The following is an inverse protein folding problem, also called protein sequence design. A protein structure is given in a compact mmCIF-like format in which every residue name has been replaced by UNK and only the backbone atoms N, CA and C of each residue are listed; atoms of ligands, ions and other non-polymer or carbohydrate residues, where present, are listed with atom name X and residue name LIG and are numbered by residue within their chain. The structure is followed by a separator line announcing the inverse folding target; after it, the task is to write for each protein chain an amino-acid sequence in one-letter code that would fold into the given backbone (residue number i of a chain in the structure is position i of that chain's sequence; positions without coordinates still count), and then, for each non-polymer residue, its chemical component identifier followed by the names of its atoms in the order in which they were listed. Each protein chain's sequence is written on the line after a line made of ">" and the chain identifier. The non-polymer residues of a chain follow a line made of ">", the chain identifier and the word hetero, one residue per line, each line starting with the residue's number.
data_IF_369609657024
#
_entry.id   IF_369609657024
#
_cell.length_a   1.000
_cell.length_b   1.000
_cell.length_c   1.000
_cell.angle_alpha   90.00
_cell.angle_beta   90.00
_cell.angle_gamma   90.00
#
_symmetry.space_group_name_H-M   'P 1'
#
loop_
_entity.id
_entity.type
_entity.pdbx_description
1 polymer ?
#
# COMPACT_ATOMS: atom_id res chain seq x y z
N UNK A 1 -10.02 10.62 6.12
CA UNK A 1 -8.94 11.19 5.18
C UNK A 1 -8.73 10.49 4.42
N UNK A 2 -8.01 10.68 3.38
CA UNK A 2 -8.42 9.68 3.08
C UNK A 2 -8.07 10.29 1.35
N UNK A 3 -7.81 11.22 0.94
CA UNK A 3 -7.08 12.00 -0.18
C UNK A 3 -6.06 11.14 -0.51
N UNK A 4 -5.15 11.35 -0.88
CA UNK A 4 -3.60 10.86 -1.23
C UNK A 4 -3.36 12.23 -0.05
N UNK A 5 -2.12 11.37 0.57
CA UNK A 5 -1.76 12.14 2.01
C UNK A 5 -0.87 12.77 1.54
N UNK A 6 0.51 12.78 -0.10
CA UNK A 6 1.61 13.38 -0.67
C UNK A 6 1.49 12.97 -2.06
N UNK A 7 2.20 14.45 -2.18
CA UNK A 7 2.52 14.57 -3.85
C UNK A 7 4.00 14.43 -3.90
N UNK A 8 4.58 13.44 -4.94
CA UNK A 8 5.75 13.77 -4.98
C UNK A 8 6.21 13.95 -7.01
N UNK A 9 7.66 14.81 -7.01
CA UNK A 9 7.63 14.60 -8.46
C UNK A 9 8.52 13.83 -9.00
N UNK A 10 8.33 13.88 -10.18
CA UNK A 10 9.30 12.69 -10.84
C UNK A 10 9.31 13.12 -12.38
N UNK A 11 10.60 13.31 -12.77
CA UNK A 11 10.78 13.83 -14.58
C UNK A 11 9.71 14.77 -14.79
N UNK A 12 9.68 16.00 -13.39
CA UNK A 12 8.86 17.05 -13.96
C UNK A 12 6.75 16.88 -13.71
N UNK A 13 6.75 15.36 -13.19
CA UNK A 13 5.28 15.19 -13.16
C UNK A 13 4.91 14.95 -12.13
N UNK A 14 4.04 15.30 -11.35
CA UNK A 14 3.13 15.17 -9.78
C UNK A 14 2.80 13.44 -9.89
N UNK A 15 3.54 12.54 -8.91
CA UNK A 15 2.94 11.48 -8.51
C UNK A 15 2.36 11.69 -7.01
N UNK A 16 1.28 11.31 -7.18
CA UNK A 16 -0.08 11.22 -5.99
C UNK A 16 0.45 9.74 -5.32
N UNK A 17 0.62 10.36 -3.77
CA UNK A 17 1.15 9.25 -3.06
C UNK A 17 -0.01 8.94 -1.81
N UNK A 18 -0.09 7.69 -2.08
CA UNK A 18 -1.20 6.92 -1.14
C UNK A 18 -0.47 6.19 0.19
N UNK A 19 -0.33 7.04 1.86
CA UNK A 19 0.23 5.76 2.72
C UNK A 19 -0.83 5.28 3.38
N UNK A 20 0.25 4.35 4.22
CA UNK A 20 -1.34 3.81 5.06
C UNK A 20 -0.11 2.55 6.13
N UNK A 21 -0.44 2.83 7.13
CA UNK A 21 0.79 1.62 8.35
C UNK A 21 -0.41 0.48 8.31
N UNK A 22 0.60 -0.64 8.23
CA UNK A 22 -0.13 -1.80 8.50
C UNK A 22 0.07 -2.08 10.18
N UNK A 23 -0.30 -2.38 11.26
CA UNK A 23 -0.35 -2.15 12.89
C UNK A 23 -0.06 -3.55 12.86
N UNK A 24 -0.24 -4.65 12.20
CA UNK A 24 -0.09 -6.35 12.49
C UNK A 24 1.27 -6.34 11.95
N UNK A 25 1.80 -5.89 10.70
CA UNK A 25 2.87 -5.71 10.67
C UNK A 25 4.30 -5.53 11.64
N UNK A 26 4.46 -6.10 12.40
CA UNK A 26 5.76 -5.75 13.30
C UNK A 26 7.53 -6.40 13.04
N UNK A 27 6.79 -7.34 12.25
CA UNK A 27 8.09 -7.84 11.99
C UNK A 27 8.68 -7.47 10.49
N UNK A 28 10.05 -7.93 10.50
CA UNK A 28 11.15 -7.51 9.33
C UNK A 28 10.45 -8.02 8.24
N UNK A 29 9.75 -9.19 8.09
CA UNK A 29 8.93 -9.70 7.24
C UNK A 29 7.39 -9.60 6.64
N UNK A 30 7.10 -8.94 5.36
CA UNK A 30 5.92 -8.95 5.52
C UNK A 30 5.09 -10.38 5.82
N UNK A 31 4.34 -10.45 6.69
CA UNK A 31 3.35 -11.58 7.25
C UNK A 31 2.68 -12.37 6.02
N UNK A 32 1.94 -11.68 5.29
CA UNK A 32 1.34 -12.47 4.14
C UNK A 32 1.86 -12.56 2.66
N UNK A 33 1.26 -13.46 1.60
CA UNK A 33 1.85 -13.86 0.35
C UNK A 33 0.83 -12.43 -0.42
N UNK A 34 0.32 -11.85 -0.26
CA UNK A 34 -0.58 -11.04 -1.24
C UNK A 34 -0.64 -9.35 -0.14
N UNK A 35 -0.78 -8.65 -0.29
CA UNK A 35 -1.19 -7.48 0.14
C UNK A 35 -2.31 -7.11 -0.45
N UNK A 36 -3.26 -6.78 0.73
CA UNK A 36 -4.66 -6.83 0.39
C UNK A 36 -5.22 -5.61 0.32
N UNK A 37 -5.80 -4.91 -0.79
CA UNK A 37 -5.78 -3.67 -0.88
C UNK A 37 -7.31 -3.57 -1.03
N UNK A 38 -7.72 -2.48 -0.66
CA UNK A 38 -9.59 -2.65 -0.34
C UNK A 38 -10.05 -2.09 -1.52
N UNK A 39 -11.39 -2.72 -2.04
CA UNK A 39 -11.76 -2.29 -3.11
C UNK A 39 -11.89 -0.46 -3.74
N UNK A 40 -12.44 -0.40 -2.02
CA UNK A 40 -12.88 1.30 -1.59
C UNK A 40 -11.86 1.76 -2.18
N UNK A 41 -10.68 1.90 -2.36
CA UNK A 41 -9.59 2.78 -2.59
C UNK A 41 -9.18 2.67 -4.06
N UNK A 42 -10.09 2.30 -5.26
CA UNK A 42 -9.62 2.05 -6.18
C UNK A 42 -10.15 3.21 -6.38
N UNK A 43 -10.27 4.57 -5.92
CA UNK A 43 -10.68 5.90 -6.66
C UNK A 43 -9.36 6.34 -7.21
N UNK A 44 -8.26 6.18 -6.01
CA UNK A 44 -6.97 6.21 -6.15
C UNK A 44 -6.04 5.66 -7.35
N UNK A 45 -7.02 5.06 -8.17
CA UNK A 45 -6.57 4.46 -9.32
C UNK A 45 -6.97 5.44 -10.59
N UNK A 46 -7.46 6.12 -10.04
CA UNK A 46 -8.30 7.46 -11.47
C UNK A 46 -6.85 8.01 -11.84
N UNK A 47 -5.61 7.85 -11.19
CA UNK A 47 -4.47 8.73 -11.77
C UNK A 47 -3.29 8.30 -11.28
N UNK A 48 -2.13 8.30 -11.80
CA UNK A 48 -1.08 7.56 -10.96
C UNK A 48 -0.85 7.65 -9.96
N UNK A 49 -1.21 6.83 -9.03
CA UNK A 49 -0.25 6.79 -7.62
C UNK A 49 0.29 5.76 -7.39
N UNK A 50 1.23 6.30 -5.88
CA UNK A 50 2.18 5.23 -5.74
C UNK A 50 1.71 5.06 -4.05
N UNK A 51 2.15 3.73 -4.08
CA UNK A 51 1.28 3.11 -2.69
C UNK A 51 2.58 2.92 -1.82
N UNK A 52 2.21 3.41 -0.35
CA UNK A 52 3.04 2.88 0.56
C UNK A 52 2.57 2.15 1.52
N UNK A 53 2.62 0.70 1.70
CA UNK A 53 2.30 0.27 3.13
C UNK A 53 2.96 0.09 4.07
N UNK A 54 3.28 0.49 5.28
CA UNK A 54 4.59 0.85 6.00
C UNK A 54 4.44 -0.71 7.20
N UNK A 55 5.71 -0.72 8.22
CA UNK A 55 4.79 -1.79 9.28
C UNK A 55 4.58 -0.29 10.30
N UNK A 56 4.54 -1.50 11.71
CA UNK A 56 4.08 -0.73 12.26
C UNK A 56 4.76 0.23 13.42
N UNK A 57 6.69 0.22 12.69
CA UNK A 57 7.83 0.54 13.14
C UNK A 57 7.94 1.95 12.25
N UNK A 58 7.74 1.49 11.26
CA UNK A 58 7.88 3.09 9.98
C UNK A 58 9.17 2.72 10.01
N UNK A 59 9.83 1.65 9.42
CA UNK A 59 11.19 1.81 9.06
C UNK A 59 11.32 0.67 7.84
N UNK A 60 10.01 0.26 7.15
CA UNK A 60 10.24 -0.57 6.31
C UNK A 60 8.40 -0.44 5.52
N UNK A 61 8.34 -0.65 4.24
CA UNK A 61 7.21 -0.21 3.99
C UNK A 61 7.48 -1.70 2.49
N UNK A 62 5.98 -1.47 1.69
CA UNK A 62 6.20 -2.35 0.37
C UNK A 62 4.86 -1.41 -0.18
N UNK A 63 5.64 -1.23 -1.52
CA UNK A 63 5.33 -0.24 -2.20
C UNK A 63 5.28 -0.65 -3.79
N UNK A 64 3.73 0.01 -4.70
CA UNK A 64 3.24 -0.51 -5.79
C UNK A 64 2.95 0.78 -6.14
N UNK A 65 2.72 0.48 -7.58
CA UNK A 65 2.39 1.90 -8.75
C UNK A 65 0.60 1.00 -8.86
N UNK A 66 -0.13 2.23 -8.71
CA UNK A 66 -1.68 2.17 -9.31
C UNK A 66 -1.84 1.77 -11.14
N UNK A 67 -0.94 1.78 -11.80
CA UNK A 67 -0.56 1.92 -12.73
C UNK A 67 0.22 0.32 -13.21
N UNK A 68 -0.24 -0.52 -12.24
CA UNK A 68 0.90 -2.08 -12.53
C UNK A 68 -0.01 -2.80 -11.69
N UNK A 69 -1.37 -2.51 -10.73
CA UNK A 69 -2.27 -3.41 -10.18
C UNK A 69 -3.46 -2.92 -10.66
N UNK A 70 -4.28 -2.17 -10.89
CA UNK A 70 -5.39 -1.54 -11.26
C UNK A 70 -5.90 -2.69 -12.34
N UNK A 71 -5.48 -3.12 -13.03
CA UNK A 71 -6.00 -4.58 -14.04
C UNK A 71 -6.74 -5.47 -13.37
N UNK A 72 -5.90 -5.72 -12.06
CA UNK A 72 -6.61 -7.05 -11.26
C UNK A 72 -7.82 -6.65 -10.47
N UNK A 73 -8.91 -8.03 -10.58
CA UNK A 73 -10.03 -7.96 -10.46
C UNK A 73 -10.24 -8.10 -8.77
N UNK A 74 -10.78 -7.37 -8.14
CA UNK A 74 -11.03 -7.31 -6.97
C UNK A 74 -11.56 -9.16 -6.50
N UNK A 75 -11.57 -9.37 -5.16
CA UNK A 75 -11.82 -10.75 -4.71
C UNK A 75 -12.50 -10.47 -3.40
N UNK A 76 -13.64 -11.48 -3.64
CA UNK A 76 -14.28 -10.89 -2.03
C UNK A 76 -13.71 -11.90 -1.15
N UNK A 77 -13.52 -11.19 0.48
CA UNK A 77 -12.63 -11.88 1.50
C UNK A 77 -13.76 -12.11 2.40
N UNK A 78 -13.54 -13.21 3.23
CA UNK A 78 -14.90 -13.31 4.37
C UNK A 78 -14.76 -12.31 5.68
N UNK A 79 -15.71 -12.03 5.76
CA UNK A 79 -15.27 -10.81 7.22
C UNK A 79 -16.20 -11.37 8.31
N UNK A 80 -15.86 -11.99 8.88
CA UNK A 80 -16.90 -12.20 10.16
C UNK A 80 -17.81 -11.14 11.19
N UNK A 81 -17.42 -9.86 10.63
CA UNK A 81 -17.93 -9.16 11.47
C UNK A 81 -19.18 -7.94 10.01
N UNK A 82 -19.22 -8.89 8.72
CA UNK A 82 -19.73 -8.30 7.63
C UNK A 82 -20.20 -9.54 7.24
N UNK A 83 -21.87 -9.33 6.78
CA UNK A 83 -22.04 -10.45 6.50
C UNK A 83 -21.71 -11.01 4.63
N UNK A 84 -21.59 -9.90 3.94
CA UNK A 84 -21.04 -10.06 2.73
C UNK A 84 -19.92 -10.21 2.23
N UNK A 85 -19.18 -10.44 3.26
CA UNK A 85 -17.25 -10.20 3.00
C UNK A 85 -17.14 -8.24 2.40
N UNK A 86 -15.76 -8.22 2.25
CA UNK A 86 -15.42 -7.30 1.81
C UNK A 86 -14.47 -7.98 0.60
N UNK A 87 -14.18 -6.78 -0.58
CA UNK A 87 -13.83 -7.13 -1.65
C UNK A 87 -12.36 -6.28 -1.82
N UNK A 88 -11.60 -7.13 -2.17
CA UNK A 88 -10.16 -6.65 -1.76
C UNK A 88 -8.91 -6.67 -3.25
N UNK A 89 -8.36 -5.99 -3.41
CA UNK A 89 -7.35 -6.16 -4.51
C UNK A 89 -5.96 -7.42 -3.91
N UNK A 90 -6.07 -8.58 -4.30
CA UNK A 90 -5.15 -9.10 -3.49
C UNK A 90 -3.57 -8.89 -4.72
N UNK A 91 -2.76 -8.30 -4.14
CA UNK A 91 -1.43 -7.79 -4.93
C UNK A 91 -0.48 -8.47 -4.96
N UNK A 92 0.00 -9.34 -5.95
CA UNK A 92 0.95 -10.53 -5.66
C UNK A 92 2.31 -9.77 -5.54
N UNK A 93 3.33 -10.07 -4.49
CA UNK A 93 4.53 -9.92 -3.96
C UNK A 93 5.28 -9.21 -5.40
N UNK A 94 5.60 -9.87 -6.32
CA UNK A 94 6.34 -9.44 -7.73
C UNK A 94 5.58 -8.30 -8.22
N UNK A 95 4.84 -7.84 -7.98
CA UNK A 95 4.14 -6.32 -8.34
C UNK A 95 4.75 -5.43 -7.62
N UNK A 96 5.39 -5.71 -6.26
CA UNK A 96 5.37 -4.69 -5.29
C UNK A 96 6.87 -4.79 -4.84
N UNK A 97 7.33 -3.75 -4.52
CA UNK A 97 9.13 -3.48 -4.24
C UNK A 97 9.07 -3.58 -2.69
N UNK A 98 10.03 -3.64 -1.44
CA UNK A 98 10.14 -3.61 -0.48
C UNK A 98 11.25 -2.34 0.34
N UNK A 99 11.26 -1.49 0.61
CA UNK A 99 12.08 -0.46 0.62
C UNK A 99 12.22 -0.17 2.21
N UNK A 100 13.29 -0.01 2.81
CA UNK A 100 14.07 0.31 4.15
C UNK A 100 14.23 1.40 4.51
N UNK A 101 13.90 2.16 5.74
CA UNK A 101 13.81 3.38 6.27
C UNK A 101 15.15 3.23 6.93
N UNK A 102 15.98 3.91 6.83
CA UNK A 102 17.61 3.94 8.39
C UNK A 102 16.92 5.05 8.76
N UNK A 103 16.99 5.19 9.97
CA UNK A 103 16.97 6.17 11.08
C UNK A 103 18.42 6.51 11.30
N UNK A 104 19.10 7.62 10.96
CA UNK A 104 20.20 8.15 11.05
C UNK A 104 20.69 8.54 12.52
N UNK A 105 20.27 8.00 13.62
CA UNK A 105 20.61 8.28 15.24
C UNK A 105 22.01 9.16 15.32
N UNK A 106 22.73 8.90 14.71
CA UNK A 106 24.44 9.45 14.98
C UNK A 106 24.08 11.14 14.74
N UNK A 107 23.07 11.38 14.31
CA UNK A 107 22.81 13.08 14.30
C UNK A 107 21.53 13.24 15.14
N UNK A 108 21.46 13.12 16.15
CA UNK A 108 20.59 12.94 17.60
C UNK A 108 21.21 13.25 18.62
#
# INVERSE_FOLDING_TARGET
>A
RYAQDLIATKGGKDLLVECEVKVVWDTDKFPYDTVQLPERKKKFFAEPTLFYIWNNKLNKAITFFSEDVKHLTPVEVPNKYVYKGEYFFQIPMDLTKTIKVKINEANT
#
